data_IF_312505925539
#
_entry.id   IF_312505925539
#
_cell.length_a   1.000
_cell.length_b   1.000
_cell.length_c   1.000
_cell.angle_alpha   90.00
_cell.angle_beta   90.00
_cell.angle_gamma   90.00
#
_symmetry.space_group_name_H-M   'P 1'
#
loop_
_entity.id
_entity.type
_entity.pdbx_description
1 polymer ?
#
# COMPACT_ATOMS: atom_id res chain seq x y z
N UNK A 1 2.46 7.98 -15.28
CA UNK A 1 2.94 9.08 -14.71
C UNK A 1 3.46 8.99 -13.02
N UNK A 2 4.04 10.11 -12.83
CA UNK A 2 4.20 9.88 -11.22
C UNK A 2 4.23 11.41 -10.99
N UNK A 3 3.97 11.89 -9.74
CA UNK A 3 3.94 13.47 -8.85
C UNK A 3 4.78 13.25 -7.24
N UNK A 4 4.73 13.97 -7.19
CA UNK A 4 5.51 14.25 -5.65
C UNK A 4 4.83 15.69 -5.32
N UNK A 5 4.62 15.36 -3.82
CA UNK A 5 4.17 16.78 -3.59
C UNK A 5 5.17 16.99 -1.98
N UNK A 6 5.22 17.67 -0.99
CA UNK A 6 5.59 17.68 0.33
C UNK A 6 6.00 16.65 1.10
N UNK A 7 4.77 15.70 1.17
CA UNK A 7 4.12 15.22 1.61
C UNK A 7 3.82 13.42 1.37
N UNK A 8 3.72 13.45 0.11
CA UNK A 8 3.43 12.01 -0.62
C UNK A 8 3.55 12.00 -1.77
N UNK A 9 3.96 10.78 -2.53
CA UNK A 9 4.29 10.55 -4.01
C UNK A 9 3.02 9.72 -4.33
N UNK A 10 3.03 10.20 -5.65
CA UNK A 10 1.53 9.61 -6.42
C UNK A 10 1.37 9.50 -7.99
N UNK A 11 1.05 8.07 -8.39
CA UNK A 11 0.94 7.35 -9.54
C UNK A 11 0.06 7.12 -9.91
N UNK A 12 0.15 6.68 -11.29
CA UNK A 12 -1.54 6.69 -12.13
C UNK A 12 -1.13 5.26 -12.67
N UNK A 13 -1.90 3.95 -13.02
CA UNK A 13 -2.04 2.68 -13.23
C UNK A 13 -2.86 3.18 -14.40
N UNK A 14 -2.02 2.62 -15.45
CA UNK A 14 -2.51 3.25 -16.92
C UNK A 14 -2.72 1.00 -17.71
N UNK A 15 -4.18 1.48 -18.18
CA UNK A 15 -4.24 -0.03 -19.30
C UNK A 15 -4.13 0.68 -20.73
N UNK A 16 -3.21 0.59 -21.74
CA UNK A 16 -2.88 1.07 -22.56
C UNK A 16 -2.80 2.69 -22.51
N UNK A 17 -3.41 3.48 -22.79
CA UNK A 17 -3.60 4.91 -22.48
C UNK A 17 -4.72 5.54 -21.65
N UNK A 18 -5.49 4.50 -21.15
CA UNK A 18 -6.25 5.25 -20.39
C UNK A 18 -6.02 4.62 -18.50
N UNK A 19 -5.94 5.95 -18.13
CA UNK A 19 -5.77 5.59 -16.17
C UNK A 19 -6.89 5.02 -15.50
N UNK A 20 -6.21 3.99 -15.18
CA UNK A 20 -7.77 3.53 -14.33
C UNK A 20 -7.82 3.44 -12.46
N UNK A 21 -6.45 3.91 -12.38
CA UNK A 21 -5.84 3.97 -10.46
C UNK A 21 -5.54 5.35 -10.47
N UNK A 22 -5.33 5.31 -8.90
CA UNK A 22 -4.41 6.10 -8.21
C UNK A 22 -3.67 5.21 -7.29
N UNK A 23 -2.73 5.51 -7.36
CA UNK A 23 -1.50 5.03 -6.02
C UNK A 23 -1.03 6.14 -4.96
N UNK A 24 -0.98 5.99 -3.84
CA UNK A 24 -0.19 7.45 -3.06
C UNK A 24 0.35 6.74 -2.18
N UNK A 25 1.60 6.91 -2.35
CA UNK A 25 2.49 6.81 -1.07
C UNK A 25 3.51 7.49 -0.03
N UNK A 26 2.81 7.29 1.08
CA UNK A 26 3.38 8.17 1.87
C UNK A 26 4.67 7.66 2.76
N UNK A 27 5.68 8.42 3.33
CA UNK A 27 6.50 7.33 4.15
C UNK A 27 6.15 7.51 5.54
N UNK A 28 6.09 6.41 5.96
CA UNK A 28 5.59 6.46 7.65
C UNK A 28 6.71 6.19 8.27
N UNK A 29 7.96 6.11 7.51
CA UNK A 29 9.37 6.28 8.97
C UNK A 29 9.61 7.61 9.79
N UNK A 30 9.27 9.04 8.88
CA UNK A 30 9.42 10.03 9.60
C UNK A 30 8.34 10.56 10.35
N UNK A 31 7.35 10.22 10.38
CA UNK A 31 6.26 11.05 11.38
C UNK A 31 5.16 9.39 11.36
N UNK A 32 5.05 8.95 12.11
CA UNK A 32 4.74 7.55 12.43
C UNK A 32 3.56 7.81 13.46
N UNK A 33 2.11 7.19 12.47
CA UNK A 33 0.73 7.37 13.49
C UNK A 33 1.15 6.30 14.25
N UNK A 34 1.07 6.48 15.04
CA UNK A 34 0.78 5.81 16.89
C UNK A 34 1.10 4.30 16.44
N UNK A 35 -0.54 3.81 15.64
CA UNK A 35 -0.91 2.67 15.49
C UNK A 35 0.16 1.70 14.37
N UNK A 36 0.64 2.29 13.87
CA UNK A 36 1.92 2.15 13.01
C UNK A 36 3.48 1.84 13.24
N UNK A 37 3.48 2.42 14.81
CA UNK A 37 4.95 1.72 15.52
C UNK A 37 5.34 0.29 15.53
N UNK A 38 4.57 -0.25 15.94
CA UNK A 38 4.61 -1.70 16.07
C UNK A 38 4.97 -2.63 14.78
N UNK A 39 4.78 -2.04 13.66
CA UNK A 39 4.77 -2.49 12.44
C UNK A 39 5.87 -2.13 11.81
N UNK A 40 6.90 -1.21 12.33
CA UNK A 40 7.84 -0.43 11.37
C UNK A 40 9.14 -1.57 11.63
N UNK A 41 9.97 -1.55 10.08
CA UNK A 41 11.07 -2.42 10.36
C UNK A 41 12.07 -2.19 10.83
N UNK A 42 13.44 -2.69 11.33
CA UNK A 42 14.39 -2.87 12.28
C UNK A 42 14.90 -1.31 11.40
N UNK A 43 15.32 -1.81 10.14
CA UNK A 43 15.89 -0.90 9.41
C UNK A 43 15.37 -0.89 7.96
N UNK A 44 15.94 0.40 7.40
CA UNK A 44 14.93 1.12 6.54
C UNK A 44 13.41 1.53 6.09
N UNK A 45 13.11 1.83 5.08
CA UNK A 45 11.85 2.50 5.24
C UNK A 45 10.49 1.64 5.16
N UNK A 46 9.70 2.21 5.67
CA UNK A 46 8.22 1.85 5.71
C UNK A 46 7.21 2.72 4.96
N UNK A 47 6.60 2.13 3.93
CA UNK A 47 5.78 3.17 3.23
C UNK A 47 4.39 2.85 3.41
N UNK A 48 2.93 3.73 4.05
CA UNK A 48 1.84 3.46 3.44
C UNK A 48 1.68 3.50 2.26
N UNK A 49 0.45 3.09 1.60
CA UNK A 49 0.14 2.82 0.37
C UNK A 49 -1.65 3.19 0.15
N UNK A 50 -2.02 3.68 -0.30
CA UNK A 50 -3.58 4.02 -0.65
C UNK A 50 -3.79 4.16 -2.20
N UNK A 51 -5.03 3.06 -2.26
CA UNK A 51 -5.41 2.35 -3.77
C UNK A 51 -6.95 2.92 -3.79
N UNK A 52 -6.71 3.93 -5.16
CA UNK A 52 -8.62 4.14 -5.60
C UNK A 52 -8.40 3.97 -7.29
N UNK A 53 -8.93 2.75 -7.83
CA UNK A 53 -9.47 2.24 -8.69
C UNK A 53 -10.67 3.41 -9.08
N UNK A 54 -10.69 4.05 -10.28
CA UNK A 54 -11.39 4.32 -11.15
C UNK A 54 -12.76 3.73 -11.65
N UNK A 55 -12.67 2.99 -12.85
CA UNK A 55 -13.17 2.47 -13.86
C UNK A 55 -13.92 1.46 -13.04
N UNK A 56 -15.73 1.08 -12.75
CA UNK A 56 -15.66 0.15 -12.04
C UNK A 56 -15.53 -1.53 -12.99
N UNK A 57 -15.34 -1.17 -14.30
CA UNK A 57 -14.85 -2.42 -15.25
C UNK A 57 -13.55 -2.80 -15.12
N UNK A 58 -12.78 -2.21 -13.94
CA UNK A 58 -11.24 -2.83 -13.57
C UNK A 58 -11.71 -3.26 -12.74
N UNK A 59 -13.09 -3.52 -12.13
CA UNK A 59 -12.85 -4.45 -10.66
C UNK A 59 -13.51 -5.85 -10.52
N UNK A 60 -12.93 -6.44 -9.58
CA UNK A 60 -12.24 -7.67 -10.07
C UNK A 60 -12.07 -8.62 -10.45
N UNK A 61 -11.71 -8.11 -11.62
CA UNK A 61 -10.86 -9.13 -13.30
C UNK A 61 -9.80 -9.30 -12.99
N UNK A 62 -8.80 -9.64 -12.34
CA UNK A 62 -7.74 -9.55 -11.38
C UNK A 62 -6.46 -8.59 -11.92
N UNK A 63 -7.23 -7.78 -12.92
CA UNK A 63 -6.09 -6.47 -12.74
C UNK A 63 -5.49 -5.79 -11.59
N UNK A 64 -6.80 -5.49 -10.91
CA UNK A 64 -5.99 -4.71 -9.43
C UNK A 64 -4.81 -5.81 -8.89
N UNK A 65 -4.81 -6.74 -8.73
CA UNK A 65 -3.58 -7.71 -8.34
C UNK A 65 -2.75 -7.99 -9.10
N UNK A 66 -2.44 -7.39 -10.08
CA UNK A 66 -1.23 -7.78 -11.34
C UNK A 66 -0.75 -6.30 -11.03
N UNK A 67 -1.65 -5.19 -10.96
CA UNK A 67 -0.70 -3.99 -11.01
C UNK A 67 -0.13 -3.83 -9.97
N UNK A 68 -0.93 -4.08 -8.55
CA UNK A 68 -0.07 -4.05 -6.97
C UNK A 68 1.16 -4.63 -7.75
N UNK A 69 1.07 -6.27 -7.76
CA UNK A 69 2.70 -6.98 -8.03
C UNK A 69 3.37 -6.25 -8.59
N UNK A 70 3.19 -5.56 -9.85
CA UNK A 70 3.82 -5.16 -10.44
C UNK A 70 4.14 -3.23 -9.97
N UNK A 71 3.60 -2.67 -9.42
CA UNK A 71 3.84 -1.52 -8.21
C UNK A 71 4.68 -1.83 -7.02
N UNK A 72 4.79 -3.15 -6.41
CA UNK A 72 5.57 -3.19 -5.57
C UNK A 72 6.73 -3.23 -5.72
N UNK A 73 7.13 -4.40 -6.89
CA UNK A 73 8.58 -4.36 -7.67
C UNK A 73 9.07 -2.92 -8.24
N UNK A 74 8.02 -2.09 -8.50
CA UNK A 74 8.48 -0.68 -9.26
C UNK A 74 9.29 -0.27 -8.08
N UNK A 75 8.78 -0.01 -7.24
CA UNK A 75 9.06 0.67 -5.74
C UNK A 75 10.00 0.00 -4.81
N UNK A 76 10.01 -1.16 -5.04
CA UNK A 76 11.82 -1.38 -4.48
C UNK A 76 12.97 -1.38 -5.46
N UNK A 77 12.23 -1.44 -6.81
CA UNK A 77 13.61 -0.80 -7.74
C UNK A 77 14.04 0.55 -7.83
N UNK A 78 12.86 1.19 -7.17
CA UNK A 78 13.47 2.94 -6.87
C UNK A 78 14.03 3.28 -5.64
N UNK A 79 13.54 2.45 -4.79
CA UNK A 79 14.11 2.51 -3.39
C UNK A 79 14.46 1.54 -2.71
N UNK A 80 16.00 1.00 -2.66
CA UNK A 80 16.05 0.21 -1.94
C UNK A 80 16.65 -0.27 -0.16
N UNK A 81 16.26 1.11 0.49
CA UNK A 81 16.04 1.01 1.50
C UNK A 81 14.29 0.67 1.77
N UNK A 82 13.34 0.34 1.12
CA UNK A 82 11.98 0.42 1.06
C UNK A 82 11.83 -1.59 1.88
N UNK A 83 11.23 -1.60 3.26
CA UNK A 83 11.31 -2.93 3.59
C UNK A 83 9.97 -3.07 3.57
N UNK A 84 8.84 -2.37 4.11
CA UNK A 84 7.72 -2.76 4.64
C UNK A 84 6.74 -1.71 3.37
N UNK A 85 6.04 -2.53 3.35
CA UNK A 85 4.33 -1.79 2.92
C UNK A 85 3.38 -1.85 3.52
N UNK A 86 2.56 -0.67 3.67
CA UNK A 86 1.42 -0.93 4.34
C UNK A 86 0.42 -0.12 4.12
N UNK A 87 -1.17 -0.96 4.18
CA UNK A 87 -2.19 -0.23 3.66
C UNK A 87 -3.71 -1.26 4.43
N UNK A 88 -4.30 -0.23 4.68
CA UNK A 88 -5.45 -0.29 5.48
C UNK A 88 -7.23 0.20 5.22
N UNK A 89 -7.32 -0.73 4.59
CA UNK A 89 -8.84 -0.94 4.27
C UNK A 89 -10.11 -0.63 5.19
N UNK A 90 -10.82 -0.42 4.84
CA UNK A 90 -11.92 -1.04 6.28
C UNK A 90 -12.22 -2.21 6.22
N UNK A 91 -12.57 -3.05 7.50
CA UNK A 91 -12.49 -4.22 7.88
C UNK A 91 -13.93 -4.85 6.90
N UNK A 92 -14.77 -4.19 6.26
CA UNK A 92 -15.66 -4.71 5.49
C UNK A 92 -15.37 -4.60 4.30
N UNK A 93 -14.30 -4.43 3.60
CA UNK A 93 -13.86 -4.18 2.49
C UNK A 93 -13.77 -5.63 1.85
N UNK A 94 -14.04 -6.46 2.08
CA UNK A 94 -13.25 -8.03 1.79
C UNK A 94 -13.02 -7.99 0.33
N UNK A 95 -13.75 -7.53 -0.55
CA UNK A 95 -12.98 -7.23 -1.90
C UNK A 95 -11.53 -6.80 -2.02
N UNK A 96 -11.18 -5.41 -1.34
CA UNK A 96 -10.29 -5.17 -0.82
C UNK A 96 -9.03 -6.00 -0.50
N UNK A 97 -9.51 -6.37 0.37
CA UNK A 97 -8.92 -7.11 1.58
C UNK A 97 -7.82 -8.32 0.94
N UNK A 98 -9.09 -9.45 -0.39
CA UNK A 98 -9.14 -9.74 -1.20
C UNK A 98 -7.81 -9.80 -2.17
N UNK A 99 -7.73 -8.86 -2.78
CA UNK A 99 -6.85 -8.20 -3.56
C UNK A 99 -5.37 -7.85 -3.38
N UNK A 100 -5.26 -7.50 -1.91
CA UNK A 100 -4.21 -7.59 -1.38
C UNK A 100 -3.96 -8.29 -0.60
N UNK A 101 -4.15 -9.50 -0.11
CA UNK A 101 -4.22 -10.81 0.55
C UNK A 101 -3.44 -11.58 -0.85
N UNK A 102 -3.97 -11.76 -2.04
CA UNK A 102 -3.21 -12.24 -3.49
C UNK A 102 -2.18 -11.37 -4.10
N UNK A 103 -1.78 -9.97 -3.79
CA UNK A 103 -0.32 -9.46 -3.96
C UNK A 103 0.18 -9.11 -2.98
N UNK A 104 0.22 -9.97 -1.94
CA UNK A 104 1.55 -10.83 -1.07
C UNK A 104 1.12 -10.15 0.66
N UNK A 105 0.27 -9.20 0.80
CA UNK A 105 0.21 -8.60 1.82
C UNK A 105 -0.43 -9.67 3.26
N UNK A 106 -0.33 -9.20 4.03
CA UNK A 106 -0.62 -9.94 5.41
C UNK A 106 -1.20 -9.27 6.40
N UNK A 107 -2.55 -9.62 6.55
CA UNK A 107 -3.24 -9.19 7.82
C UNK A 107 -2.12 -8.90 9.54
N UNK A 108 -2.35 -7.86 9.84
CA UNK A 108 -1.34 -7.97 10.51
C UNK A 108 -1.89 -6.85 12.23
N UNK A 109 -2.75 -6.01 12.29
CA UNK A 109 -3.56 -5.46 13.16
C UNK A 109 -4.72 -5.05 12.68
N UNK A 110 -5.49 -4.77 13.48
CA UNK A 110 -6.88 -4.24 13.16
C UNK A 110 -7.27 -3.23 14.33
N UNK A 111 -7.71 -1.61 13.86
CA UNK A 111 -8.03 -0.59 14.41
C UNK A 111 -9.41 0.60 14.35
N UNK A 112 -9.51 1.48 15.10
CA UNK A 112 -10.83 2.26 14.89
C UNK A 112 -9.74 3.47 14.83
N UNK A 113 -10.42 4.25 13.55
CA UNK A 113 -9.49 5.73 13.54
C UNK A 113 -10.47 6.47 14.91
N UNK A 114 -9.42 7.44 15.41
CA UNK A 114 -10.04 7.96 16.58
C UNK A 114 -10.52 9.42 15.91
N UNK A 115 -10.09 9.98 14.81
CA UNK A 115 -10.77 11.16 14.04
C UNK A 115 -10.55 11.07 12.52
N UNK A 116 -10.82 12.19 11.91
CA UNK A 116 -11.23 12.53 10.49
C UNK A 116 -12.19 11.62 10.07
N UNK A 117 -12.28 11.29 8.23
CA UNK A 117 -13.02 11.01 7.47
C UNK A 117 -13.76 9.69 8.08
N UNK A 118 -12.99 8.96 8.52
CA UNK A 118 -13.38 7.38 8.85
C UNK A 118 -12.95 7.12 10.22
N UNK A 119 -13.35 7.90 10.67
CA UNK A 119 -13.48 8.19 12.94
C UNK A 119 -14.29 7.12 12.97
N UNK A 120 -14.28 6.18 13.43
CA UNK A 120 -15.28 4.88 14.42
C UNK A 120 -15.34 3.99 13.39
N UNK A 121 -14.97 4.09 12.37
CA UNK A 121 -15.09 2.89 11.17
C UNK A 121 -14.10 1.86 11.17
N UNK A 122 -14.51 0.40 11.57
CA UNK A 122 -13.09 -0.29 12.05
C UNK A 122 -12.38 -0.60 10.37
N UNK A 123 -10.88 -0.52 10.82
CA UNK A 123 -9.90 -0.86 9.48
C UNK A 123 -9.41 -2.38 10.15
N UNK A 124 -8.58 -2.66 8.97
CA UNK A 124 -7.35 -4.21 8.85
C UNK A 124 -6.49 -2.62 8.83
N UNK A 125 -5.46 -3.15 9.58
CA UNK A 125 -3.45 -3.08 9.13
C UNK A 125 -2.99 -4.01 8.02
N UNK A 126 -2.67 -3.84 6.47
CA UNK A 126 -1.92 -5.17 6.23
C UNK A 126 -0.63 -4.90 5.59
N UNK A 127 0.17 -5.70 5.75
CA UNK A 127 1.86 -5.17 5.74
C UNK A 127 2.19 -6.34 4.20
N UNK A 128 3.00 -5.79 3.63
CA UNK A 128 3.69 -6.33 2.68
C UNK A 128 5.71 -6.41 2.87
N UNK A 129 5.82 -7.51 2.94
CA UNK A 129 7.34 -7.26 3.61
C UNK A 129 8.01 -7.79 2.31
N UNK A 130 9.46 -6.97 1.95
CA UNK A 130 9.87 -7.47 0.75
C UNK A 130 10.76 -8.47 1.51
N UNK A 131 11.50 -9.59 0.39
CA UNK A 131 12.53 -10.27 1.20
C UNK A 131 13.36 -9.27 0.98
N UNK A 132 14.37 -9.50 2.39
CA UNK A 132 16.11 -9.08 2.39
C UNK A 132 16.97 -10.43 1.15
N UNK A 133 17.17 -10.24 0.39
CA UNK A 133 18.52 -11.23 -0.09
C UNK A 133 19.36 -10.64 0.45
N UNK A 134 19.99 -11.41 1.28
CA UNK A 134 21.43 -11.62 2.29
C UNK A 134 21.70 -11.94 0.79
N UNK A 135 22.73 -11.08 0.46
CA UNK A 135 23.97 -10.99 -0.50
C UNK A 135 25.17 -11.14 0.22
N UNK A 136 25.32 -12.47 0.93
CA UNK A 136 26.08 -12.83 1.32
C UNK A 136 27.08 -12.95 0.72
N UNK A 137 27.77 -12.19 0.21
CA UNK A 137 29.06 -12.65 -0.68
C UNK A 137 30.13 -12.72 -0.71
#
# INVERSE_FOLDING_TARGET
>A
MTGVCALFNYWIGQDDTMPFCLLITTDATRDTPEHLVPFLPETGEAWTLDVLIGPPEYVGRGIATQMLESFLSHLQHQNRALRTVLIDPEANNFRAIHVYEKAGFQLVSEFVPSDGAFQGKPHVLMAYHYCQTNNVR
#
